data_IF_652108118965
#
_entry.id   IF_652108118965
#
_cell.length_a   1.000
_cell.length_b   1.000
_cell.length_c   1.000
_cell.angle_alpha   90.00
_cell.angle_beta   90.00
_cell.angle_gamma   90.00
#
_symmetry.space_group_name_H-M   'P 1'
#
loop_
_entity.id
_entity.type
_entity.pdbx_description
1 polymer ?
#
# COMPACT_ATOMS: atom_id res chain seq x y z
N UNK A 1 -21.74 37.27 -0.94
CA UNK A 1 -19.83 37.23 -0.61
C UNK A 1 -19.00 37.17 -1.63
N UNK A 2 -18.47 37.99 -1.84
CA UNK A 2 -17.47 38.52 -3.49
C UNK A 2 -16.59 37.69 -3.09
N UNK A 3 -16.34 36.58 -3.82
CA UNK A 3 -14.88 35.34 -3.69
C UNK A 3 -13.56 36.03 -3.87
N UNK A 4 -13.07 36.84 -3.04
CA UNK A 4 -11.93 37.79 -3.44
C UNK A 4 -10.86 37.03 -4.22
N UNK A 5 -10.42 37.60 -5.08
CA UNK A 5 -9.41 37.15 -6.43
C UNK A 5 -8.03 36.76 -5.36
N UNK A 6 -7.75 35.51 -5.39
CA UNK A 6 -6.51 35.15 -5.13
C UNK A 6 -5.36 36.06 -6.15
N UNK A 7 -4.77 37.23 -5.59
CA UNK A 7 -3.65 37.53 -6.53
C UNK A 7 -1.86 37.38 -5.88
N UNK A 8 -1.55 35.67 -5.44
CA UNK A 8 -0.42 35.20 -5.67
C UNK A 8 -0.47 33.54 -4.99
N UNK A 9 0.57 33.22 -5.87
CA UNK A 9 0.33 31.32 -5.06
C UNK A 9 1.16 31.00 -6.36
N UNK A 10 1.94 29.79 -6.13
CA UNK A 10 2.19 29.05 -6.85
C UNK A 10 1.73 28.77 -8.02
N UNK A 11 1.75 28.75 -9.40
CA UNK A 11 1.41 28.72 -10.66
C UNK A 11 0.83 27.54 -10.57
N UNK A 12 -0.55 27.30 -11.05
CA UNK A 12 -1.57 25.72 -10.73
C UNK A 12 -0.46 25.14 -11.94
N UNK A 13 0.08 23.80 -11.11
CA UNK A 13 0.76 23.07 -12.21
C UNK A 13 1.95 22.49 -11.84
N UNK A 14 2.46 23.51 -11.20
CA UNK A 14 4.33 23.93 -10.94
C UNK A 14 4.63 22.52 -10.52
N UNK A 15 5.87 22.42 -10.79
CA UNK A 15 6.39 20.78 -10.25
C UNK A 15 6.93 21.50 -8.84
N UNK A 16 6.46 21.14 -7.13
CA UNK A 16 7.02 20.79 -6.30
C UNK A 16 8.14 20.15 -6.29
N UNK A 17 9.31 20.91 -6.65
CA UNK A 17 10.92 20.06 -6.37
C UNK A 17 11.35 19.65 -4.88
N UNK A 18 11.21 20.36 -3.87
CA UNK A 18 11.43 20.17 -2.92
C UNK A 18 10.86 18.27 -1.96
N UNK A 19 9.70 18.93 -2.36
CA UNK A 19 8.69 16.80 -2.18
C UNK A 19 9.10 16.08 -2.79
N UNK A 20 9.47 15.98 -4.39
CA UNK A 20 10.09 15.41 -5.10
C UNK A 20 11.43 15.08 -4.48
N UNK A 21 12.26 15.69 -4.19
CA UNK A 21 13.45 15.39 -3.37
C UNK A 21 13.64 14.17 -2.59
N UNK A 22 12.80 14.86 -1.68
CA UNK A 22 12.10 13.87 -0.35
C UNK A 22 11.67 12.92 -0.87
N UNK A 23 11.11 12.48 -1.56
CA UNK A 23 10.09 11.30 -2.30
C UNK A 23 11.31 10.43 -3.00
N UNK A 24 12.12 10.35 -3.66
CA UNK A 24 13.31 10.20 -4.11
C UNK A 24 14.07 9.82 -2.95
N UNK A 25 14.89 10.52 -2.08
CA UNK A 25 15.34 9.80 -1.19
C UNK A 25 14.64 8.87 -0.02
N UNK A 26 12.82 9.11 0.08
CA UNK A 26 12.43 7.98 1.08
C UNK A 26 12.25 6.88 0.10
N UNK A 27 12.38 6.88 -0.88
CA UNK A 27 12.16 5.38 -1.65
C UNK A 27 13.43 4.94 -1.82
N UNK A 28 14.57 5.86 -1.52
CA UNK A 28 15.97 4.59 -2.00
C UNK A 28 15.85 4.20 -0.09
N UNK A 29 15.06 3.95 0.81
CA UNK A 29 14.75 3.31 2.47
C UNK A 29 13.82 1.86 2.12
N UNK A 30 12.81 2.18 1.11
CA UNK A 30 11.84 0.91 0.62
C UNK A 30 12.32 -0.22 1.28
N UNK A 31 13.48 -0.94 0.38
CA UNK A 31 14.19 -1.99 0.41
C UNK A 31 14.37 -1.99 2.13
N UNK A 32 14.93 -1.28 3.08
CA UNK A 32 15.26 -1.57 4.17
C UNK A 32 13.82 -1.70 5.29
N UNK A 33 12.91 -0.38 5.05
CA UNK A 33 11.61 -0.81 5.70
C UNK A 33 11.02 -2.28 5.71
N UNK A 34 10.97 -2.77 3.90
CA UNK A 34 10.59 -4.30 3.96
C UNK A 34 11.14 -4.90 5.10
N UNK A 35 12.68 -4.97 4.61
CA UNK A 35 13.30 -6.08 5.87
C UNK A 35 12.58 -5.82 7.74
N UNK A 36 12.69 -4.15 7.73
CA UNK A 36 11.92 -4.38 9.04
C UNK A 36 10.50 -4.90 9.06
N UNK A 37 9.75 -4.41 8.49
CA UNK A 37 8.62 -4.81 8.22
C UNK A 37 8.47 -6.41 8.45
N UNK A 38 9.16 -7.19 7.85
CA UNK A 38 9.28 -8.79 7.70
C UNK A 38 10.21 -9.52 9.23
N UNK A 39 10.76 -8.33 9.84
CA UNK A 39 11.27 -8.61 11.26
C UNK A 39 10.47 -8.61 12.32
N UNK A 40 9.69 -7.68 12.03
CA UNK A 40 8.86 -7.08 13.16
C UNK A 40 7.53 -8.61 12.77
N UNK A 41 6.99 -8.61 11.62
CA UNK A 41 6.29 -9.71 11.42
C UNK A 41 6.67 -11.16 11.74
N UNK A 42 7.92 -11.66 11.75
CA UNK A 42 8.56 -12.84 12.51
C UNK A 42 8.99 -12.55 13.98
N UNK A 43 9.39 -11.89 14.24
CA UNK A 43 9.77 -11.43 15.81
C UNK A 43 9.36 -10.94 17.46
N UNK A 44 8.72 -10.12 16.72
CA UNK A 44 7.69 -9.59 17.24
C UNK A 44 7.13 -10.06 18.57
N UNK A 45 7.03 -9.35 19.72
CA UNK A 45 5.87 -10.30 20.93
C UNK A 45 4.76 -9.85 21.03
N UNK A 46 4.70 -9.16 20.23
CA UNK A 46 2.86 -8.15 20.01
C UNK A 46 2.24 -8.95 18.96
N UNK A 47 1.20 -9.76 18.81
CA UNK A 47 0.36 -10.04 18.15
C UNK A 47 -0.06 -9.09 17.18
N UNK A 48 -0.45 -8.27 17.53
CA UNK A 48 -1.05 -6.75 17.11
C UNK A 48 -0.04 -5.92 16.00
N UNK A 49 1.29 -5.98 16.50
CA UNK A 49 2.21 -5.67 15.43
C UNK A 49 2.41 -6.49 14.18
N UNK A 50 2.72 -8.19 14.29
CA UNK A 50 2.77 -8.98 13.47
C UNK A 50 1.63 -8.54 12.71
N UNK A 51 0.60 -8.89 12.84
CA UNK A 51 -0.85 -8.86 11.94
C UNK A 51 -0.33 -7.39 11.25
N UNK A 52 -0.36 -6.10 12.14
CA UNK A 52 0.38 -4.87 10.81
C UNK A 52 1.19 -5.15 10.34
N UNK A 53 2.15 -5.84 10.48
CA UNK A 53 3.49 -5.94 9.39
C UNK A 53 3.01 -6.72 8.17
N UNK A 54 2.33 -8.10 8.61
CA UNK A 54 1.93 -8.29 7.62
C UNK A 54 1.06 -7.94 6.36
N UNK A 55 -0.13 -7.45 6.88
CA UNK A 55 -1.13 -6.42 6.22
C UNK A 55 -0.49 -5.69 5.43
N UNK A 56 0.30 -4.69 6.16
CA UNK A 56 1.41 -3.60 5.31
C UNK A 56 2.12 -4.48 4.15
N UNK A 57 2.69 -5.95 4.39
CA UNK A 57 3.56 -6.34 3.40
C UNK A 57 2.24 -6.84 1.66
N UNK A 58 1.28 -7.00 2.19
CA UNK A 58 -0.03 -7.59 1.47
C UNK A 58 -0.32 -6.54 0.65
N UNK A 59 -0.54 -6.01 1.57
CA UNK A 59 -1.09 -4.15 0.50
C UNK A 59 -0.51 -3.68 -0.51
N UNK A 60 0.92 -4.10 -0.43
CA UNK A 60 2.01 -3.26 -1.00
C UNK A 60 2.26 -4.35 -2.28
N UNK A 61 2.23 -6.36 -2.16
CA UNK A 61 2.30 -6.90 -2.99
C UNK A 61 0.96 -7.19 -3.83
N UNK A 62 0.16 -7.18 -2.99
CA UNK A 62 -1.40 -7.42 -3.83
C UNK A 62 -2.37 -6.21 -4.12
N UNK A 63 -2.16 -5.49 -3.52
CA UNK A 63 -2.83 -4.23 -3.28
C UNK A 63 -3.74 -4.00 -2.26
N UNK A 64 -4.92 -2.84 -2.41
CA UNK A 64 -5.32 -3.51 -1.40
C UNK A 64 -6.94 -3.78 -2.17
N UNK A 65 -8.05 -4.90 -1.70
CA UNK A 65 -9.18 -5.36 -1.72
C UNK A 65 -9.86 -4.49 -2.19
N UNK A 66 -10.14 -4.40 -3.92
CA UNK A 66 -10.95 -3.72 -4.69
C UNK A 66 -12.67 -3.92 -3.70
N UNK A 67 -13.20 -2.68 -3.38
CA UNK A 67 -14.95 -2.68 -2.85
C UNK A 67 -15.75 -3.42 -3.83
N UNK A 68 -16.04 -4.72 -3.18
CA UNK A 68 -16.89 -5.45 -4.12
C UNK A 68 -18.02 -4.81 -4.28
N UNK A 69 -18.15 -3.71 -5.22
CA UNK A 69 -19.59 -3.72 -5.33
C UNK A 69 -20.90 -4.45 -5.39
N UNK A 70 -21.63 -4.58 -4.37
CA UNK A 70 -22.76 -5.50 -4.50
C UNK A 70 -23.50 -4.99 -5.56
N UNK A 71 -24.31 -5.95 -6.00
CA UNK A 71 -24.66 -5.76 -7.32
C UNK A 71 -26.42 -5.42 -6.55
N UNK A 72 -26.30 -4.01 -7.89
CA UNK A 72 -27.78 -3.16 -6.86
C UNK A 72 -28.84 -3.91 -7.75
N UNK A 73 -29.14 -5.14 -7.75
CA UNK A 73 -30.10 -5.53 -8.23
C UNK A 73 -30.82 -6.71 -7.66
N UNK A 74 -32.16 -6.76 -7.02
CA UNK A 74 -32.44 -8.75 -6.95
C UNK A 74 -31.86 -9.50 -7.26
N UNK A 75 -31.41 -10.67 -7.12
CA UNK A 75 -31.23 -11.73 -7.26
C UNK A 75 -29.80 -11.93 -8.39
N UNK A 76 -28.84 -11.81 -7.89
CA UNK A 76 -27.35 -11.99 -8.16
C UNK A 76 -26.62 -12.88 -6.67
N UNK A 77 -26.25 -14.09 -7.46
CA UNK A 77 -25.66 -14.65 -5.97
C UNK A 77 -24.41 -14.30 -5.90
N UNK A 78 -23.98 -14.09 -4.97
CA UNK A 78 -22.24 -13.82 -4.80
C UNK A 78 -21.90 -14.59 -5.23
N UNK A 79 -21.07 -13.85 -6.73
CA UNK A 79 -19.80 -15.14 -6.67
C UNK A 79 -18.34 -15.06 -5.75
N UNK A 80 -18.55 -16.34 -4.86
CA UNK A 80 -16.99 -16.43 -4.33
C UNK A 80 -16.01 -16.33 -5.32
N UNK A 81 -14.87 -15.03 -4.52
CA UNK A 81 -13.45 -14.80 -5.16
C UNK A 81 -12.76 -15.96 -4.44
N UNK A 82 -12.49 -16.77 -5.17
CA UNK A 82 -11.32 -17.88 -4.79
C UNK A 82 -9.97 -16.85 -4.62
N UNK A 83 -9.62 -17.05 -3.65
CA UNK A 83 -8.22 -16.61 -4.00
C UNK A 83 -7.39 -17.52 -3.41
N UNK A 84 -6.16 -17.93 -4.54
CA UNK A 84 -5.44 -19.02 -4.25
C UNK A 84 -4.35 -18.64 -3.61
N UNK A 85 -3.92 -19.46 -2.12
CA UNK A 85 -2.68 -18.34 -1.90
C UNK A 85 -1.38 -20.11 -1.99
N UNK A 86 -0.65 -19.36 -2.86
CA UNK A 86 0.40 -20.50 -3.27
C UNK A 86 1.82 -20.07 -2.35
N UNK A 87 2.35 -21.13 -1.08
CA UNK A 87 3.55 -20.23 -0.36
C UNK A 87 4.34 -20.95 -1.58
N UNK A 88 5.17 -20.31 -2.11
CA UNK A 88 6.11 -20.43 -2.83
C UNK A 88 7.55 -20.13 -1.33
N UNK A 89 7.95 -21.05 -0.90
CA UNK A 89 9.59 -21.27 -0.44
C UNK A 89 10.63 -20.59 -1.33
N UNK A 90 11.04 -19.32 -0.94
CA UNK A 90 12.19 -18.80 -1.94
C UNK A 90 13.49 -19.19 -1.44
N UNK A 91 13.51 -20.51 -0.98
CA UNK A 91 14.85 -20.58 -0.25
C UNK A 91 15.43 -22.26 -1.34
N UNK A 92 15.26 -21.85 -2.52
CA UNK A 92 15.92 -22.49 -3.80
C UNK A 92 16.32 -21.47 -5.01
N UNK A 93 17.10 -20.44 -4.76
CA UNK A 93 17.80 -19.92 -5.58
C UNK A 93 19.48 -19.41 -5.41
N UNK A 94 19.59 -20.69 -5.36
CA UNK A 94 21.50 -20.44 -5.37
C UNK A 94 21.68 -22.17 -6.12
N UNK A 95 22.17 -23.25 -7.06
CA UNK A 95 22.80 -23.38 -7.30
C UNK A 95 23.37 -23.54 -9.16
#
# INVERSE_FOLDING_TARGET
MAKGRKTGGRKAGSKNIISADIRYLAQSYANTAIEVLFGLMTNSKQDVVKISAARELLDRAYGKPSPMELPKGEDEEAVPVLVKVEVIDARKVDA
#
